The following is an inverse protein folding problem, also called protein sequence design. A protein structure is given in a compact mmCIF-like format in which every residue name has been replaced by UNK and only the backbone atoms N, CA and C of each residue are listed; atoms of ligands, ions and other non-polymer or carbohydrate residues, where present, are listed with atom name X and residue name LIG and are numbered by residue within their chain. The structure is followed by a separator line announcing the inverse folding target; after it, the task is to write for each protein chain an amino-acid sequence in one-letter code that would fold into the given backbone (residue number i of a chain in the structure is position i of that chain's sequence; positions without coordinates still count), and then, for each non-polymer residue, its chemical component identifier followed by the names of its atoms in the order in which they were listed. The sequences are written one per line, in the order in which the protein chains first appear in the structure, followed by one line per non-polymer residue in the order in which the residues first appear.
data_IF_005160372464
#
_entry.id   IF_005160372464
#
_cell.length_a   1.000
_cell.length_b   1.000
_cell.length_c   1.000
_cell.angle_alpha   90.00
_cell.angle_beta   90.00
_cell.angle_gamma   90.00
#
_symmetry.space_group_name_H-M   'P 1'
#
loop_
_entity.id
_entity.type
_entity.pdbx_description
1 polymer ?
#
# COMPACT_ATOMS: atom_id res chain seq x y z
N UNK A 1 2.18 5.18 -17.87
CA UNK A 1 2.91 5.50 -16.67
C UNK A 1 1.78 5.18 -15.43
N UNK A 2 1.90 3.93 -14.86
CA UNK A 2 0.86 3.64 -13.90
C UNK A 2 1.11 4.85 -12.35
N UNK A 3 -0.09 4.73 -11.47
CA UNK A 3 -0.19 5.83 -10.20
C UNK A 3 0.94 4.95 -9.23
N UNK A 4 1.26 5.46 -8.84
CA UNK A 4 2.00 5.15 -7.22
C UNK A 4 0.76 5.15 -6.25
N UNK A 5 0.77 4.31 -5.68
CA UNK A 5 -0.53 3.87 -4.80
C UNK A 5 0.19 3.95 -2.97
N UNK A 6 -0.42 4.27 -2.40
CA UNK A 6 0.12 3.93 -0.95
C UNK A 6 -1.07 3.15 -0.26
N UNK A 7 -0.95 2.29 0.12
CA UNK A 7 -1.96 1.49 1.17
C UNK A 7 -1.48 1.67 2.72
N UNK A 8 -2.68 2.16 3.35
CA UNK A 8 -2.67 2.23 4.55
C UNK A 8 -3.86 1.43 5.52
N UNK A 9 -3.36 0.11 6.28
CA UNK A 9 -4.13 -0.44 6.87
C UNK A 9 -3.05 -1.19 8.01
N UNK A 10 -3.94 -1.40 9.12
CA UNK A 10 -3.70 -1.53 10.40
C UNK A 10 -3.36 -3.72 10.80
N UNK A 11 -4.36 -3.99 9.60
CA UNK A 11 -4.49 -4.93 9.40
C UNK A 11 -3.37 -5.74 8.62
N UNK A 12 -2.59 -6.71 9.10
CA UNK A 12 -1.23 -7.04 8.05
C UNK A 12 -2.03 -8.14 6.68
N UNK A 13 -2.98 -8.63 7.21
CA UNK A 13 -3.18 -9.63 6.20
C UNK A 13 -4.31 -8.76 5.05
N UNK A 14 -5.18 -8.34 5.00
CA UNK A 14 -5.86 -7.26 4.66
C UNK A 14 -4.58 -6.50 3.41
N UNK A 15 -3.79 -5.96 4.49
CA UNK A 15 -3.00 -5.02 3.92
C UNK A 15 -2.12 -5.75 2.57
N UNK A 16 -1.61 -6.66 3.13
CA UNK A 16 -0.73 -7.69 2.31
C UNK A 16 -1.58 -8.10 0.83
N UNK A 17 -2.36 -8.59 1.43
CA UNK A 17 -3.65 -8.99 -0.12
C UNK A 17 -3.87 -7.68 -0.80
N UNK A 18 -4.43 -6.88 -0.33
CA UNK A 18 -4.89 -5.60 -1.33
C UNK A 18 -3.49 -5.64 -1.75
N UNK A 19 -1.80 -5.10 -1.20
CA UNK A 19 -1.10 -4.93 -1.93
C UNK A 19 -0.66 -5.81 -3.19
N UNK A 20 -0.55 -7.22 -3.10
CA UNK A 20 -0.28 -8.08 -3.95
C UNK A 20 -1.20 -8.13 -5.20
N UNK A 21 -2.61 -7.74 -4.93
CA UNK A 21 -3.59 -7.86 -6.58
C UNK A 21 -3.13 -6.04 -6.83
N UNK A 22 -2.90 -5.16 -6.08
CA UNK A 22 -2.62 -3.50 -6.83
C UNK A 22 -1.48 -3.99 -7.82
N UNK A 23 0.14 -4.71 -7.41
CA UNK A 23 0.96 -5.15 -7.98
C UNK A 23 0.99 -5.87 -9.08
N UNK A 24 -0.22 -7.10 -8.96
CA UNK A 24 -0.40 -7.72 -10.32
C UNK A 24 -1.06 -7.00 -10.92
N UNK A 25 -2.07 -6.03 -11.07
CA UNK A 25 -2.15 -5.33 -11.79
C UNK A 25 -1.54 -4.26 -12.67
N UNK A 26 0.30 -3.78 -11.92
CA UNK A 26 0.86 -3.74 -12.45
C UNK A 26 1.44 -2.26 -12.19
N UNK A 27 0.63 -2.15 -11.10
CA UNK A 27 0.54 -0.15 -10.21
C UNK A 27 1.72 -0.50 -9.25
N UNK A 28 2.32 0.70 -9.29
CA UNK A 28 3.77 0.17 -8.09
C UNK A 28 3.08 1.16 -6.68
N UNK A 29 3.57 0.05 -5.97
CA UNK A 29 2.43 -0.23 -4.61
C UNK A 29 3.25 0.16 -3.18
N UNK A 30 3.56 1.03 -2.27
CA UNK A 30 3.84 0.89 -0.81
C UNK A 30 3.06 0.79 -0.07
N UNK A 31 3.24 0.53 1.01
CA UNK A 31 2.08 -0.33 2.35
C UNK A 31 2.67 -0.07 3.44
N UNK A 32 1.74 0.69 4.38
CA UNK A 32 2.48 1.31 5.71
C UNK A 32 1.11 0.71 6.90
N UNK A 33 1.38 0.20 7.75
CA UNK A 33 0.57 0.05 8.94
C UNK A 33 -0.32 0.93 9.69
N UNK A 34 -0.04 2.31 9.59
CA UNK A 34 -0.86 3.12 10.58
C UNK A 34 -0.47 4.91 9.63
N UNK A 35 -1.55 5.66 9.77
CA UNK A 35 -1.21 7.05 9.77
C UNK A 35 -0.16 7.75 9.72
N UNK A 36 0.56 7.39 11.07
CA UNK A 36 1.71 8.00 10.99
C UNK A 36 2.99 7.45 10.16
N UNK A 37 2.95 6.47 9.65
CA UNK A 37 4.01 6.23 8.93
C UNK A 37 3.68 6.58 6.85
N UNK A 38 2.51 6.64 7.28
CA UNK A 38 1.65 7.37 5.99
C UNK A 38 2.08 8.75 6.05
N UNK A 39 2.33 9.51 6.54
CA UNK A 39 2.76 10.53 6.59
C UNK A 39 4.41 10.73 6.69
N UNK A 40 4.72 10.00 7.41
CA UNK A 40 6.37 10.39 7.26
C UNK A 40 6.98 9.42 5.79
N UNK A 41 6.15 8.81 5.09
CA UNK A 41 5.91 8.60 3.85
C UNK A 41 6.05 9.24 2.66
N UNK A 42 5.51 10.53 3.00
CA UNK A 42 5.52 12.24 2.14
C UNK A 42 7.00 12.42 1.98
#
# INVERSE_FOLDING_TARGET
MKSNILVVDDEPVARQSLTDILKLEGYVVTSVPNGQAAVEHI
#
